data_IF_336633685933
#
_entry.id   IF_336633685933
#
_cell.length_a   1.000
_cell.length_b   1.000
_cell.length_c   1.000
_cell.angle_alpha   90.00
_cell.angle_beta   90.00
_cell.angle_gamma   90.00
#
_symmetry.space_group_name_H-M   'P 1'
#
loop_
_entity.id
_entity.type
_entity.pdbx_description
1 polymer ?
#
# COMPACT_ATOMS: atom_id res chain seq x y z
N UNK A 1 1.51 21.02 25.11
CA UNK A 1 1.95 20.20 23.94
C UNK A 1 3.16 19.77 23.25
N UNK A 2 3.39 19.07 23.26
CA UNK A 2 4.88 18.12 23.10
C UNK A 2 4.63 17.39 21.62
N UNK A 3 5.40 17.37 20.93
CA UNK A 3 5.45 16.22 19.77
C UNK A 3 6.04 14.60 20.16
N UNK A 4 4.83 13.74 19.94
CA UNK A 4 5.22 12.22 19.80
C UNK A 4 5.96 11.86 19.05
N UNK A 5 5.51 12.25 17.66
CA UNK A 5 6.08 11.66 16.41
C UNK A 5 6.21 12.74 15.25
N UNK A 6 7.28 12.52 14.47
CA UNK A 6 7.07 13.61 13.16
C UNK A 6 7.55 11.98 12.20
N UNK A 7 6.48 12.72 11.54
CA UNK A 7 5.99 11.05 9.91
C UNK A 7 6.21 12.32 8.43
N UNK A 8 7.10 11.94 7.68
CA UNK A 8 6.76 12.26 6.65
C UNK A 8 5.25 12.12 5.84
N UNK A 9 4.99 13.30 5.31
CA UNK A 9 3.65 13.12 4.16
C UNK A 9 4.07 12.65 2.81
N UNK A 10 2.93 12.54 1.80
CA UNK A 10 3.26 12.33 0.81
C UNK A 10 3.79 13.20 -0.16
N UNK A 11 3.64 14.75 0.54
CA UNK A 11 4.15 15.36 -0.11
C UNK A 11 5.47 15.99 0.54
N UNK A 12 7.11 16.12 -0.60
CA UNK A 12 8.35 16.38 -0.12
C UNK A 12 8.26 17.84 0.74
N UNK A 13 6.90 18.42 0.52
CA UNK A 13 7.52 19.49 1.12
C UNK A 13 6.22 19.96 2.39
N UNK A 14 5.90 18.85 2.74
CA UNK A 14 5.11 18.60 4.39
C UNK A 14 5.54 17.80 5.43
N UNK A 15 5.94 17.86 6.37
CA UNK A 15 5.96 16.96 7.34
C UNK A 15 5.15 16.85 8.88
N UNK A 16 4.33 16.05 8.59
CA UNK A 16 3.01 15.65 10.08
C UNK A 16 3.71 15.22 11.07
N UNK A 17 3.37 16.63 12.27
CA UNK A 17 3.53 16.26 13.61
C UNK A 17 2.81 15.88 14.70
N UNK A 18 2.28 15.04 15.52
CA UNK A 18 1.74 14.21 16.39
C UNK A 18 1.75 14.63 17.49
N UNK A 19 0.84 15.41 18.09
CA UNK A 19 0.76 15.88 19.59
C UNK A 19 0.26 15.05 20.36
N UNK A 20 0.94 15.61 21.47
CA UNK A 20 -0.02 14.85 23.23
C UNK A 20 -1.31 15.79 23.42
N UNK A 21 -2.16 16.75 22.29
CA UNK A 21 -3.08 17.26 22.84
C UNK A 21 -3.71 17.33 21.42
N UNK A 22 -4.88 16.68 22.28
CA UNK A 22 -6.05 16.64 20.72
C UNK A 22 -7.10 17.72 20.92
N UNK A 23 -7.26 18.49 19.43
CA UNK A 23 -8.65 19.72 18.94
C UNK A 23 -9.73 19.32 18.96
N UNK A 24 -11.09 19.91 19.84
CA UNK A 24 -12.39 19.93 19.51
C UNK A 24 -12.33 19.06 17.97
N UNK A 25 -13.05 18.06 18.20
CA UNK A 25 -13.49 17.90 16.73
C UNK A 25 -14.09 18.25 15.34
N UNK A 26 -13.92 18.94 14.17
CA UNK A 26 -14.38 19.28 13.39
C UNK A 26 -13.25 20.61 13.71
N UNK A 27 -12.68 21.18 14.59
CA UNK A 27 -11.92 22.19 14.25
C UNK A 27 -10.27 22.07 12.94
N UNK A 28 -10.33 22.80 12.36
CA UNK A 28 -8.94 22.65 11.24
C UNK A 28 -8.76 23.86 10.91
N UNK A 29 -8.01 24.19 10.93
CA UNK A 29 -6.95 25.87 10.53
C UNK A 29 -5.56 25.43 10.00
N UNK A 30 -5.88 26.46 8.95
CA UNK A 30 -4.33 26.61 8.23
C UNK A 30 -3.48 27.92 8.94
N UNK A 31 -2.58 28.22 8.98
CA UNK A 31 -2.08 29.55 9.38
C UNK A 31 -0.87 29.92 8.69
N UNK A 32 -1.26 31.05 8.51
CA UNK A 32 0.15 31.18 7.49
C UNK A 32 0.21 33.05 8.18
N UNK A 33 1.83 33.83 7.94
CA UNK A 33 2.19 35.17 7.86
C UNK A 33 0.85 35.81 8.32
N UNK A 34 0.17 35.49 6.99
CA UNK A 34 -1.01 36.78 6.80
C UNK A 34 -2.40 36.78 8.28
N UNK A 35 -2.14 35.43 8.49
CA UNK A 35 -3.46 35.49 9.36
C UNK A 35 -2.80 35.00 10.94
N UNK A 36 -1.27 35.22 10.78
CA UNK A 36 -0.67 35.14 12.33
C UNK A 36 -0.97 35.76 13.40
N UNK A 37 -2.02 37.03 13.65
CA UNK A 37 -3.00 37.25 14.72
C UNK A 37 -3.46 36.60 15.26
N UNK A 38 -4.25 35.29 14.49
CA UNK A 38 -5.35 34.66 14.85
C UNK A 38 -4.53 32.94 15.26
N UNK A 39 -3.05 33.26 15.05
CA UNK A 39 -2.53 31.98 15.48
C UNK A 39 -2.63 32.00 16.76
N UNK A 40 -2.49 30.06 17.68
CA UNK A 40 -1.50 30.04 19.34
C UNK A 40 -0.23 30.17 19.18
N UNK A 41 0.42 30.87 19.97
CA UNK A 41 1.68 31.84 20.46
C UNK A 41 2.64 30.16 19.61
N UNK A 42 2.40 29.22 19.80
CA UNK A 42 3.36 28.34 19.38
C UNK A 42 3.02 27.71 17.76
N UNK A 43 2.37 28.19 17.12
CA UNK A 43 1.90 28.05 15.44
C UNK A 43 2.83 29.32 15.37
N UNK A 44 2.38 30.41 16.11
CA UNK A 44 3.30 31.75 15.47
C UNK A 44 4.33 31.97 15.43
N UNK A 45 4.95 31.05 16.66
CA UNK A 45 6.56 30.94 16.61
C UNK A 45 6.54 30.21 15.33
N UNK A 46 5.92 28.68 14.94
CA UNK A 46 6.58 28.17 14.21
C UNK A 46 6.51 28.46 12.11
N UNK A 47 5.39 29.55 12.49
CA UNK A 47 5.41 30.66 10.83
C UNK A 47 6.61 31.55 11.00
N UNK A 48 7.22 31.78 12.03
CA UNK A 48 8.91 32.41 11.98
C UNK A 48 9.86 31.90 11.69
N UNK A 49 9.64 30.38 12.01
CA UNK A 49 10.92 29.31 11.31
C UNK A 49 11.37 29.80 10.11
N UNK A 50 12.68 30.12 9.44
CA UNK A 50 12.85 30.45 8.30
C UNK A 50 12.74 29.15 7.50
N UNK A 51 11.88 29.24 6.37
CA UNK A 51 11.37 28.17 5.20
C UNK A 51 10.46 27.48 5.54
N UNK A 52 9.56 28.20 6.88
CA UNK A 52 7.97 27.50 6.79
C UNK A 52 7.34 28.32 5.90
N UNK A 53 6.37 27.88 5.38
CA UNK A 53 5.39 28.29 4.45
C UNK A 53 4.29 28.52 5.18
N UNK A 54 3.74 27.48 6.08
CA UNK A 54 2.25 27.46 6.63
C UNK A 54 2.32 26.09 7.88
N UNK A 55 1.30 26.37 8.65
CA UNK A 55 0.97 25.43 9.63
C UNK A 55 -0.25 25.01 9.29
N UNK A 56 -0.80 24.16 8.86
CA UNK A 56 -1.70 23.43 9.61
C UNK A 56 -2.23 22.59 10.58
N UNK A 57 -3.27 22.66 11.41
CA UNK A 57 -3.48 21.93 12.43
C UNK A 57 -4.85 21.44 12.67
N UNK A 58 -5.15 20.48 13.28
CA UNK A 58 -6.33 19.40 13.08
C UNK A 58 -5.95 18.55 13.95
N UNK A 59 -7.05 17.97 14.90
CA UNK A 59 -7.35 16.94 15.88
C UNK A 59 -5.76 16.92 17.03
N UNK A 60 -5.30 15.88 16.80
CA UNK A 60 -3.72 15.48 17.44
C UNK A 60 -2.56 15.50 16.73
N UNK A 61 -3.14 16.27 15.38
CA UNK A 61 -1.56 17.06 14.58
C UNK A 61 -1.39 18.06 13.91
N UNK A 62 0.23 18.28 13.23
CA UNK A 62 -0.07 19.59 12.88
C UNK A 62 0.69 19.34 11.54
N UNK A 63 0.74 19.82 10.79
CA UNK A 63 1.46 19.71 8.99
C UNK A 63 2.15 21.03 9.27
N UNK A 64 3.43 20.60 8.96
CA UNK A 64 4.13 22.14 8.25
C UNK A 64 4.71 22.06 6.83
N UNK A 65 4.40 22.93 6.18
CA UNK A 65 4.80 23.18 5.04
C UNK A 65 6.16 23.93 4.75
N UNK A 66 7.03 23.35 4.14
CA UNK A 66 8.32 24.40 3.82
C UNK A 66 8.18 24.81 2.17
N UNK A 67 8.59 26.40 2.25
CA UNK A 67 9.23 26.86 1.01
C UNK A 67 10.15 26.01 -0.07
N UNK A 68 9.64 25.71 -1.08
CA UNK A 68 10.05 25.47 -2.42
C UNK A 68 11.79 25.12 -1.77
N UNK A 69 13.09 24.56 -2.00
CA UNK A 69 13.99 23.92 -1.83
C UNK A 69 14.54 24.58 -0.60
N UNK A 70 13.83 24.86 0.59
CA UNK A 70 13.81 24.97 2.08
C UNK A 70 14.54 23.68 2.82
N UNK A 71 15.48 23.65 3.73
CA UNK A 71 16.00 22.43 4.31
C UNK A 71 15.13 22.01 5.72
N UNK A 72 15.04 20.82 5.48
CA UNK A 72 13.83 19.82 6.61
C UNK A 72 14.66 19.93 7.68
N UNK A 73 16.60 19.64 8.25
CA UNK A 73 17.38 19.06 8.83
C UNK A 73 16.58 21.00 9.47
N UNK A 74 16.65 21.70 9.29
CA UNK A 74 16.83 22.88 10.05
C UNK A 74 15.55 23.28 10.17
N UNK A 75 14.79 23.11 9.47
CA UNK A 75 13.33 23.35 10.04
C UNK A 75 13.15 22.53 10.75
N UNK A 76 13.31 21.31 11.12
CA UNK A 76 12.67 20.50 12.22
C UNK A 76 13.90 20.47 13.23
N UNK A 77 15.27 21.03 13.56
CA UNK A 77 15.66 21.03 14.72
C UNK A 77 15.12 22.80 15.37
N UNK A 78 14.35 23.72 14.69
CA UNK A 78 14.06 24.79 14.59
C UNK A 78 12.80 24.44 15.88
N UNK A 79 11.84 23.42 14.69
CA UNK A 79 10.35 23.05 15.02
C UNK A 79 10.60 22.57 16.66
N UNK A 80 11.60 21.40 17.12
CA UNK A 80 11.95 20.73 18.01
C UNK A 80 12.12 21.51 19.39
N UNK A 81 13.37 22.75 18.78
CA UNK A 81 13.48 24.03 19.72
C UNK A 81 12.17 24.67 20.56
N UNK A 82 11.46 25.01 19.29
CA UNK A 82 10.12 25.55 19.93
C UNK A 82 8.99 25.05 21.07
N UNK A 83 9.19 23.32 20.51
CA UNK A 83 8.28 22.41 21.54
C UNK A 83 9.15 21.95 22.64
N UNK A 84 10.50 22.81 22.99
CA UNK A 84 11.50 22.73 24.04
C UNK A 84 11.78 21.38 24.30
N UNK A 85 11.77 20.54 22.92
CA UNK A 85 12.47 18.81 22.98
C UNK A 85 13.11 18.31 22.62
N UNK A 86 14.68 18.20 22.97
CA UNK A 86 15.86 17.86 22.77
C UNK A 86 15.14 16.51 22.18
N UNK A 87 14.95 15.87 21.72
CA UNK A 87 15.13 14.06 21.33
C UNK A 87 16.68 14.45 20.24
N UNK A 88 17.78 13.69 20.19
CA UNK A 88 18.61 13.04 20.14
C UNK A 88 18.46 11.68 18.99
N UNK A 89 17.78 11.51 18.49
CA UNK A 89 16.83 10.69 17.14
C UNK A 89 16.73 11.29 15.68
N UNK A 90 18.68 11.06 15.32
CA UNK A 90 18.75 11.17 13.85
C UNK A 90 16.92 11.20 13.08
N UNK A 91 16.57 12.18 12.62
CA UNK A 91 15.84 12.08 11.27
C UNK A 91 16.16 11.28 10.08
N UNK A 92 15.85 9.80 9.98
CA UNK A 92 16.51 8.78 9.23
C UNK A 92 15.80 8.98 7.66
N UNK A 93 17.31 8.83 7.18
CA UNK A 93 17.25 9.39 5.97
C UNK A 93 15.87 8.15 4.58
N UNK A 94 14.74 7.83 5.16
CA UNK A 94 13.72 7.11 4.57
C UNK A 94 12.49 8.33 4.13
N UNK A 95 12.73 9.15 4.31
CA UNK A 95 11.82 10.25 4.03
C UNK A 95 11.50 10.07 2.34
N UNK A 96 11.99 9.95 1.52
CA UNK A 96 11.62 9.45 0.15
C UNK A 96 10.74 8.19 -0.30
N UNK A 97 10.71 7.10 0.99
CA UNK A 97 9.80 5.83 0.63
C UNK A 97 8.36 6.34 1.63
N UNK A 98 8.40 7.39 2.45
CA UNK A 98 6.76 7.88 2.70
C UNK A 98 5.97 8.34 1.84
N UNK A 99 6.22 8.92 0.40
CA UNK A 99 5.65 10.03 -0.04
C UNK A 99 4.44 8.57 -1.09
N UNK A 100 4.35 7.47 -1.03
CA UNK A 100 3.80 6.36 -1.75
C UNK A 100 2.82 5.67 -1.02
N UNK A 101 2.90 5.79 0.65
CA UNK A 101 2.32 4.53 1.07
C UNK A 101 1.48 5.26 2.13
N UNK A 102 0.29 6.09 1.80
CA UNK A 102 -0.90 6.26 2.71
C UNK A 102 -2.20 4.85 2.47
N UNK A 103 -1.83 4.60 4.13
CA UNK A 103 -3.11 3.38 4.41
C UNK A 103 -2.73 2.11 4.12
N UNK A 104 -0.84 1.87 3.89
CA UNK A 104 -0.27 1.09 3.32
C UNK A 104 0.51 0.04 4.19
N UNK A 105 0.30 -1.51 4.09
CA UNK A 105 0.67 -2.45 5.44
C UNK A 105 1.64 -3.21 4.70
N UNK A 106 2.75 -3.26 4.70
CA UNK A 106 3.71 -4.28 4.25
C UNK A 106 3.25 -5.87 5.06
N UNK A 107 3.36 -6.95 4.00
CA UNK A 107 2.96 -7.78 4.95
C UNK A 107 4.11 -9.22 4.68
N UNK A 108 4.52 -9.26 5.81
CA UNK A 108 5.30 -10.76 5.44
C UNK A 108 4.80 -11.86 6.11
N UNK A 109 5.41 -12.91 5.87
CA UNK A 109 5.09 -14.28 5.55
C UNK A 109 6.39 -14.94 6.53
N UNK A 110 6.58 -15.49 7.77
CA UNK A 110 7.57 -16.15 7.98
C UNK A 110 7.17 -17.78 7.22
N UNK A 111 8.21 -18.34 6.87
CA UNK A 111 7.78 -20.04 6.57
C UNK A 111 9.48 -20.63 7.33
N UNK A 112 9.29 -22.02 7.48
CA UNK A 112 9.80 -22.82 7.41
C UNK A 112 9.91 -24.40 6.32
N UNK A 113 11.01 -24.13 5.30
CA UNK A 113 10.74 -25.23 4.40
C UNK A 113 9.43 -25.32 3.82
N UNK A 114 9.06 -24.20 3.30
CA UNK A 114 7.75 -23.85 2.54
C UNK A 114 6.55 -24.16 2.95
N UNK A 115 6.83 -24.61 4.69
CA UNK A 115 5.52 -24.37 5.52
C UNK A 115 5.17 -22.90 6.25
N UNK A 116 4.54 -22.38 6.08
CA UNK A 116 3.77 -20.72 6.85
C UNK A 116 3.99 -21.05 8.26
N UNK A 117 4.73 -20.54 8.80
CA UNK A 117 4.32 -20.50 10.48
C UNK A 117 3.61 -18.58 10.98
N UNK A 118 3.75 -17.96 10.25
CA UNK A 118 3.72 -16.77 11.51
C UNK A 118 3.69 -15.17 9.75
N UNK A 119 2.79 -14.81 10.30
CA UNK A 119 2.18 -13.30 9.54
C UNK A 119 2.20 -12.73 10.34
N UNK A 120 3.46 -11.30 9.74
CA UNK A 120 3.27 -9.98 10.19
C UNK A 120 3.12 -8.78 9.59
N UNK A 121 2.49 -7.68 9.55
CA UNK A 121 1.63 -7.03 9.00
C UNK A 121 2.39 -5.46 9.51
N UNK A 122 2.85 -4.87 9.03
CA UNK A 122 4.09 -3.58 9.49
C UNK A 122 3.36 -2.61 8.51
N UNK A 123 2.93 -1.07 9.38
CA UNK A 123 2.79 0.38 8.87
C UNK A 123 3.76 0.89 9.68
N UNK A 124 4.67 1.57 8.93
CA UNK A 124 5.51 2.77 9.53
C UNK A 124 6.14 1.72 10.71
N UNK A 125 5.89 2.36 12.15
CA UNK A 125 6.13 1.44 13.51
C UNK A 125 5.86 1.10 14.46
N UNK A 126 4.45 0.64 13.59
CA UNK A 126 3.05 -0.48 13.96
C UNK A 126 3.35 -1.75 13.82
N UNK A 127 3.25 -2.93 14.37
CA UNK A 127 3.47 -3.92 13.75
C UNK A 127 2.53 -5.21 14.65
N UNK A 128 1.75 -5.98 13.46
CA UNK A 128 1.04 -6.94 14.06
C UNK A 128 1.64 -8.05 13.69
N UNK A 129 1.46 -9.25 14.79
CA UNK A 129 2.23 -10.80 14.53
C UNK A 129 0.85 -11.08 15.26
N UNK A 130 0.42 -12.78 14.10
CA UNK A 130 0.05 -13.85 14.30
C UNK A 130 0.70 -14.89 14.15
N UNK A 131 0.35 -16.54 14.70
CA UNK A 131 0.28 -17.62 14.51
C UNK A 131 -0.71 -17.89 13.67
N UNK A 132 -0.13 -19.13 12.93
CA UNK A 132 -1.31 -19.98 11.97
C UNK A 132 -1.89 -20.98 13.02
N UNK A 133 -3.07 -21.63 12.29
CA UNK A 133 -3.44 -22.98 12.98
C UNK A 133 -2.46 -24.14 13.68
N UNK A 134 -3.08 -24.63 13.93
CA UNK A 134 -2.38 -25.69 14.73
C UNK A 134 -1.79 -26.86 14.18
N UNK A 135 -2.20 -26.85 12.52
CA UNK A 135 -2.15 -27.94 11.51
C UNK A 135 -0.46 -27.49 11.44
N UNK A 136 -0.39 -26.17 10.77
CA UNK A 136 0.99 -25.59 10.65
C UNK A 136 2.29 -26.06 11.84
N UNK A 137 1.65 -25.62 12.34
CA UNK A 137 2.57 -25.82 13.97
C UNK A 137 2.94 -27.19 14.01
N UNK A 138 1.85 -28.49 14.07
CA UNK A 138 2.29 -29.81 14.17
C UNK A 138 3.25 -29.82 12.52
N UNK A 139 2.97 -29.67 11.99
CA UNK A 139 4.14 -29.56 10.23
C UNK A 139 5.11 -29.24 10.84
N UNK A 140 5.26 -28.13 11.20
CA UNK A 140 6.44 -27.52 11.29
C UNK A 140 7.59 -28.44 12.36
N UNK A 141 6.97 -28.58 13.04
CA UNK A 141 7.14 -29.56 14.73
C UNK A 141 7.85 -30.84 13.92
N UNK A 142 6.82 -31.46 13.20
CA UNK A 142 7.10 -33.10 12.56
C UNK A 142 8.48 -32.92 11.28
N UNK A 143 8.52 -31.94 10.23
CA UNK A 143 9.64 -31.00 9.40
C UNK A 143 11.15 -31.65 10.51
N UNK A 144 10.75 -30.26 11.48
CA UNK A 144 11.96 -29.77 12.31
C UNK A 144 12.36 -31.09 13.21
N UNK A 145 11.69 -31.82 14.00
CA UNK A 145 12.09 -32.98 14.49
C UNK A 145 12.63 -34.26 13.32
N UNK A 146 12.42 -33.79 12.12
CA UNK A 146 13.28 -35.08 11.17
C UNK A 146 14.86 -34.66 10.20
N UNK A 147 14.72 -33.17 10.22
CA UNK A 147 15.67 -32.82 9.51
C UNK A 147 16.57 -31.95 10.41
N UNK A 148 16.41 -32.18 11.88
CA UNK A 148 16.96 -31.23 12.65
C UNK A 148 17.49 -29.71 12.61
N UNK A 149 17.05 -29.36 11.40
CA UNK A 149 17.06 -27.70 10.91
C UNK A 149 16.14 -26.93 12.03
N UNK A 150 16.47 -25.62 11.89
CA UNK A 150 15.71 -24.44 12.77
C UNK A 150 15.81 -23.30 12.07
N UNK A 151 16.41 -23.35 10.35
CA UNK A 151 16.21 -21.82 9.47
C UNK A 151 15.00 -21.60 9.26
N UNK A 152 14.61 -20.38 9.24
CA UNK A 152 13.21 -19.97 9.21
C UNK A 152 13.77 -18.89 8.17
N UNK A 153 12.76 -18.39 7.00
CA UNK A 153 12.71 -17.54 6.14
C UNK A 153 11.53 -16.79 6.18
N UNK A 154 11.89 -15.23 6.02
CA UNK A 154 11.41 -14.11 6.07
C UNK A 154 10.61 -13.93 4.87
N UNK A 155 9.56 -14.02 3.92
CA UNK A 155 9.35 -13.58 2.29
C UNK A 155 7.99 -12.68 2.81
N UNK A 156 8.68 -11.71 1.92
CA UNK A 156 7.91 -10.49 1.29
C UNK A 156 6.39 -10.81 0.50
N UNK A 157 5.67 -11.03 1.08
CA UNK A 157 3.90 -10.91 0.83
C UNK A 157 3.19 -9.92 0.09
N UNK A 158 3.68 -8.79 0.40
CA UNK A 158 3.22 -7.67 -0.70
C UNK A 158 2.24 -6.79 0.05
N UNK A 159 1.76 -5.30 -0.11
CA UNK A 159 1.44 -4.78 0.10
C UNK A 159 -0.47 -4.75 0.63
N UNK A 160 -0.71 -4.57 1.30
CA UNK A 160 -2.66 -4.66 1.95
C UNK A 160 -2.67 -3.02 2.12
N UNK A 161 -4.43 -3.44 2.69
CA UNK A 161 -4.62 -1.75 2.78
C UNK A 161 -5.73 -2.36 3.59
N UNK A 162 -5.70 -1.57 5.36
CA UNK A 162 -6.85 -1.57 6.20
C UNK A 162 -6.51 -1.86 7.54
N UNK A 163 -6.91 -2.44 8.40
CA UNK A 163 -6.26 -2.12 9.56
C UNK A 163 -5.57 -3.64 9.77
N UNK A 164 -4.26 -3.16 10.86
CA UNK A 164 -3.49 -4.25 10.80
C UNK A 164 -3.51 -5.66 11.14
N UNK A 165 -4.76 -5.66 12.23
CA UNK A 165 -5.07 -6.49 12.96
C UNK A 165 -6.08 -7.33 11.66
N UNK A 166 -7.13 -6.74 10.81
CA UNK A 166 -8.00 -7.56 10.07
C UNK A 166 -7.20 -8.01 8.86
N UNK A 167 -6.23 -6.86 8.29
CA UNK A 167 -5.10 -7.56 7.17
C UNK A 167 -4.52 -8.93 7.53
N UNK A 168 -3.94 -8.81 8.75
CA UNK A 168 -3.66 -10.43 9.04
C UNK A 168 -4.72 -11.37 9.31
N UNK A 169 -5.55 -11.39 9.42
CA UNK A 169 -6.80 -12.20 9.82
C UNK A 169 -7.60 -12.74 7.78
N UNK A 170 -7.39 -11.67 7.75
CA UNK A 170 -7.52 -11.56 5.82
C UNK A 170 -5.95 -12.97 5.49
N UNK A 171 -5.09 -12.67 5.48
CA UNK A 171 -3.62 -13.25 4.95
C UNK A 171 -3.89 -14.54 5.93
N UNK A 172 -4.41 -14.79 7.08
CA UNK A 172 -4.37 -16.14 7.95
C UNK A 172 -5.11 -16.77 7.00
N UNK A 173 -6.36 -16.50 6.43
CA UNK A 173 -7.28 -17.05 5.83
C UNK A 173 -7.06 -17.27 4.54
N UNK A 174 -6.21 -16.56 3.50
CA UNK A 174 -5.42 -16.96 1.98
C UNK A 174 -4.44 -18.12 2.89
N UNK A 175 -3.98 -18.13 3.66
CA UNK A 175 -3.07 -18.97 3.96
C UNK A 175 -3.47 -20.25 3.89
N UNK A 176 -4.52 -20.40 4.68
CA UNK A 176 -5.74 -21.76 4.89
C UNK A 176 -5.96 -22.26 3.76
N UNK A 177 -6.46 -21.02 2.99
CA UNK A 177 -6.85 -21.89 1.52
C UNK A 177 -5.72 -21.74 0.35
N UNK A 178 -4.48 -21.51 0.59
CA UNK A 178 -3.41 -22.06 -0.31
C UNK A 178 -2.71 -23.09 -0.16
N UNK A 179 -2.65 -23.77 1.35
CA UNK A 179 -2.49 -24.86 1.90
C UNK A 179 -3.47 -25.81 2.04
N UNK A 180 -4.42 -26.36 1.85
CA UNK A 180 -5.46 -27.38 1.87
C UNK A 180 -4.23 -28.57 2.43
N UNK A 181 -5.29 -29.29 2.87
CA UNK A 181 -4.11 -30.43 3.91
C UNK A 181 -3.52 -31.34 2.81
N UNK A 182 -3.78 -31.55 1.37
CA UNK A 182 -3.43 -32.32 0.25
C UNK A 182 -1.76 -31.82 -0.05
N UNK A 183 -1.97 -30.28 0.09
CA UNK A 183 -0.19 -29.89 -0.09
C UNK A 183 0.53 -29.49 0.89
N UNK A 184 0.01 -29.31 1.97
CA UNK A 184 0.96 -29.36 3.39
C UNK A 184 1.62 -30.93 3.80
N UNK A 185 0.69 -31.55 3.36
CA UNK A 185 1.07 -33.11 3.27
C UNK A 185 2.38 -33.20 2.15
N UNK A 186 2.35 -33.26 0.96
CA UNK A 186 3.49 -32.83 0.28
C UNK A 186 4.86 -32.03 0.41
N UNK A 187 4.52 -30.90 0.86
CA UNK A 187 5.41 -30.03 1.81
C UNK A 187 5.97 -31.03 2.67
N UNK A 188 5.33 -31.29 3.55
CA UNK A 188 6.30 -32.26 4.73
C UNK A 188 7.24 -33.53 4.34
N UNK A 189 6.53 -34.15 3.40
CA UNK A 189 7.20 -34.98 2.58
C UNK A 189 8.70 -34.59 1.71
N UNK A 190 8.45 -33.93 0.80
CA UNK A 190 9.27 -33.05 0.30
C UNK A 190 10.18 -32.66 1.44
N UNK A 191 10.16 -31.84 2.26
CA UNK A 191 11.31 -30.97 3.40
C UNK A 191 11.69 -32.15 3.74
N UNK A 192 11.12 -33.16 4.60
CA UNK A 192 11.83 -34.58 4.98
C UNK A 192 12.76 -35.28 4.46
N UNK A 193 12.51 -35.27 3.04
CA UNK A 193 13.73 -35.84 2.02
C UNK A 193 14.46 -35.17 1.54
N UNK A 194 14.53 -33.60 1.86
CA UNK A 194 15.20 -32.45 1.39
C UNK A 194 16.80 -32.68 2.39
N UNK A 195 15.86 -33.44 3.90
CA UNK A 195 17.02 -33.68 4.76
C UNK A 195 17.68 -32.17 5.64
N UNK A 196 19.07 -32.53 5.70
CA UNK A 196 20.02 -31.19 6.30
C UNK A 196 20.66 -31.11 4.72
N UNK A 197 20.03 -30.96 4.30
CA UNK A 197 21.06 -30.32 2.69
C UNK A 197 21.27 -28.77 2.82
N UNK A 198 22.63 -28.64 2.37
CA UNK A 198 22.65 -27.29 2.09
C UNK A 198 22.24 -26.27 1.65
N UNK A 199 21.56 -26.94 0.41
CA UNK A 199 20.72 -26.15 -0.84
C UNK A 199 19.93 -25.84 0.15
N UNK A 200 18.75 -24.50 -0.65
CA UNK A 200 17.90 -23.95 0.11
C UNK A 200 16.57 -25.05 -0.67
N UNK A 201 15.19 -25.22 0.13
CA UNK A 201 14.68 -25.82 -0.10
C UNK A 201 13.81 -25.13 -0.89
N UNK A 202 13.25 -25.73 -1.50
CA UNK A 202 12.27 -25.08 -2.50
C UNK A 202 10.88 -25.66 -3.11
N UNK A 203 9.74 -25.76 -2.75
CA UNK A 203 8.66 -26.56 -2.40
C UNK A 203 8.28 -26.75 -4.16
N UNK A 204 8.53 -28.24 -4.62
CA UNK A 204 7.40 -28.56 -5.68
C UNK A 204 6.16 -28.45 -5.92
N UNK A 205 5.65 -27.39 -6.68
CA UNK A 205 4.54 -27.41 -6.66
C UNK A 205 3.80 -28.41 -7.69
N UNK A 206 2.44 -29.09 -7.63
CA UNK A 206 1.75 -29.73 -7.93
C UNK A 206 1.45 -29.07 -9.30
N UNK A 207 1.59 -29.04 -10.81
CA UNK A 207 0.61 -28.68 -11.45
C UNK A 207 -0.90 -28.74 -11.37
N UNK A 208 -1.55 -28.12 -11.79
CA UNK A 208 -2.45 -28.29 -11.97
C UNK A 208 -3.42 -28.25 -13.74
N UNK A 209 -3.73 -29.12 -14.13
CA UNK A 209 -4.71 -29.23 -15.20
C UNK A 209 -5.61 -28.09 -15.29
N UNK A 210 -6.36 -27.74 -16.46
CA UNK A 210 -7.21 -26.89 -17.26
C UNK A 210 -8.67 -27.03 -16.35
N UNK A 211 -8.62 -28.27 -16.82
CA UNK A 211 -9.81 -28.77 -15.85
C UNK A 211 -10.37 -29.06 -14.32
N UNK A 212 -8.73 -28.96 -14.05
CA UNK A 212 -8.58 -29.24 -12.47
C UNK A 212 -9.45 -27.73 -11.54
N UNK A 213 -8.33 -26.50 -12.66
CA UNK A 213 -8.70 -25.34 -12.26
C UNK A 213 -10.02 -24.83 -12.37
N UNK A 214 -10.70 -25.23 -13.42
CA UNK A 214 -12.20 -25.01 -13.97
C UNK A 214 -13.01 -25.42 -12.70
N UNK A 215 -12.78 -27.11 -12.63
CA UNK A 215 -13.55 -27.06 -11.57
C UNK A 215 -13.57 -27.00 -10.06
N UNK A 216 -12.15 -26.67 -10.24
CA UNK A 216 -11.88 -26.17 -8.69
C UNK A 216 -13.05 -24.94 -8.36
N UNK A 217 -12.85 -23.92 -9.04
CA UNK A 217 -13.29 -22.39 -9.65
C UNK A 217 -15.23 -22.40 -9.53
N UNK A 218 -15.92 -23.99 -9.78
CA UNK A 218 -16.89 -24.17 -9.09
C UNK A 218 -17.31 -24.69 -7.84
N UNK A 219 -15.99 -24.84 -6.83
CA UNK A 219 -16.46 -25.84 -6.17
C UNK A 219 -16.90 -24.37 -5.03
N UNK A 220 -18.35 -25.41 -4.34
CA UNK A 220 -18.88 -24.84 -2.95
C UNK A 220 -18.05 -24.40 -1.96
N UNK A 221 -16.73 -24.66 -1.38
CA UNK A 221 -15.79 -24.21 -0.80
C UNK A 221 -15.03 -23.07 -1.29
N UNK A 222 -14.95 -22.20 -0.80
CA UNK A 222 -14.16 -21.16 -1.56
C UNK A 222 -12.58 -21.05 -1.35
N UNK A 223 -12.16 -22.16 -0.16
CA UNK A 223 -10.81 -22.54 -0.29
C UNK A 223 -10.19 -22.88 -1.59
N UNK A 224 -11.18 -24.14 -1.46
CA UNK A 224 -11.14 -24.85 -3.01
C UNK A 224 -11.24 -23.72 -4.26
N UNK A 225 -12.27 -22.27 -4.52
CA UNK A 225 -12.11 -22.02 -5.61
C UNK A 225 -10.45 -20.68 -5.42
N UNK A 226 -9.98 -20.43 -4.52
CA UNK A 226 -8.97 -19.60 -3.97
C UNK A 226 -7.94 -20.47 -4.54
N UNK A 227 -7.38 -21.56 -3.76
CA UNK A 227 -6.94 -22.43 -4.12
C UNK A 227 -6.82 -22.94 -5.44
N UNK A 228 -7.61 -22.90 -6.23
CA UNK A 228 -7.48 -23.03 -7.67
C UNK A 228 -7.22 -21.93 -8.88
N UNK A 229 -7.53 -21.11 -8.22
CA UNK A 229 -7.03 -19.58 -9.10
C UNK A 229 -5.36 -19.59 -8.09
N UNK A 230 -4.98 -19.38 -7.30
CA UNK A 230 -3.58 -19.07 -6.58
C UNK A 230 -2.85 -20.56 -7.62
N UNK A 231 -3.37 -21.87 -7.86
CA UNK A 231 -3.14 -22.49 -8.99
C UNK A 231 -2.77 -22.17 -10.46
N UNK A 232 -3.62 -21.30 -11.12
CA UNK A 232 -3.31 -20.89 -12.12
C UNK A 232 -2.42 -19.74 -12.72
N UNK A 233 -1.94 -19.59 -13.60
CA UNK A 233 -0.90 -18.72 -14.28
C UNK A 233 -2.04 -17.52 -15.38
N UNK A 234 -1.91 -16.63 -15.23
CA UNK A 234 -2.37 -15.32 -15.59
C UNK A 234 -2.26 -15.38 -17.01
N UNK A 235 -2.78 -15.39 -18.21
CA UNK A 235 -2.61 -15.40 -19.33
C UNK A 235 -4.03 -14.86 -20.01
N UNK A 236 -3.70 -14.43 -21.24
CA UNK A 236 -5.33 -14.21 -22.31
C UNK A 236 -6.27 -15.14 -22.31
N UNK A 237 -5.66 -16.71 -22.43
CA UNK A 237 -6.45 -17.88 -22.36
C UNK A 237 -7.47 -18.15 -20.98
N UNK A 238 -6.96 -17.38 -19.50
CA UNK A 238 -7.41 -18.10 -18.16
C UNK A 238 -8.10 -16.30 -17.88
N UNK A 239 -8.25 -15.80 -18.71
CA UNK A 239 -9.16 -14.19 -18.43
C UNK A 239 -10.59 -15.08 -18.25
N UNK A 240 -11.15 -15.46 -19.13
CA UNK A 240 -12.85 -15.58 -18.52
C UNK A 240 -12.61 -15.91 -16.92
N UNK A 241 -11.44 -17.12 -16.87
CA UNK A 241 -11.60 -17.80 -15.03
C UNK A 241 -11.26 -16.21 -14.18
N UNK A 242 -10.48 -15.88 -14.42
CA UNK A 242 -10.25 -14.42 -13.77
C UNK A 242 -11.60 -13.48 -13.57
N UNK A 243 -12.16 -13.39 -15.20
CA UNK A 243 -13.46 -12.69 -14.58
C UNK A 243 -14.72 -12.97 -14.09
N UNK A 244 -14.58 -14.47 -13.59
CA UNK A 244 -15.81 -15.76 -12.97
C UNK A 244 -15.27 -14.84 -11.42
N UNK A 245 -13.92 -15.62 -11.16
CA UNK A 245 -13.32 -15.21 -10.27
C UNK A 245 -13.36 -14.18 -9.27
N UNK A 246 -13.46 -12.47 -10.31
CA UNK A 246 -14.11 -11.35 -10.00
C UNK A 246 -15.53 -11.02 -9.41
N UNK A 247 -16.62 -12.26 -9.72
CA UNK A 247 -17.77 -12.12 -8.72
C UNK A 247 -17.98 -13.38 -7.72
N UNK A 248 -16.64 -12.97 -7.42
CA UNK A 248 -17.13 -14.27 -6.46
C UNK A 248 -17.38 -13.61 -4.74
N UNK A 249 -18.22 -14.76 -4.13
CA UNK A 249 -18.27 -13.87 -2.63
C UNK A 249 -17.29 -13.60 -1.67
N UNK A 250 -15.89 -14.35 -1.60
CA UNK A 250 -15.11 -13.35 -1.08
C UNK A 250 -14.58 -12.88 -1.48
N UNK A 251 -13.77 -11.44 -1.13
CA UNK A 251 -13.01 -10.84 -1.05
C UNK A 251 -11.77 -11.15 -1.21
N UNK A 252 -11.42 -12.05 -1.06
CA UNK A 252 -9.99 -12.72 -0.89
C UNK A 252 -9.89 -13.31 -2.47
N UNK A 253 -10.76 -14.14 -3.12
CA UNK A 253 -10.86 -14.86 -4.09
C UNK A 253 -10.59 -12.97 -5.74
N UNK A 254 -11.76 -12.71 -5.02
CA UNK A 254 -11.82 -11.09 -5.82
C UNK A 254 -10.73 -10.24 -6.01
N UNK A 255 -10.01 -10.13 -5.02
CA UNK A 255 -8.79 -9.51 -5.05
C UNK A 255 -7.83 -10.15 -5.45
N UNK A 256 -7.53 -11.08 -5.50
CA UNK A 256 -6.61 -11.97 -6.23
C UNK A 256 -7.12 -12.01 -7.87
N UNK A 257 -8.09 -12.06 -8.15
CA UNK A 257 -8.45 -11.45 -9.24
C UNK A 257 -7.89 -10.53 -9.96
N UNK A 258 -8.02 -9.52 -9.14
CA UNK A 258 -7.43 -8.06 -9.73
C UNK A 258 -5.93 -8.04 -9.99
N UNK A 259 -4.77 -8.95 -8.87
CA UNK A 259 -3.70 -8.76 -8.96
C UNK A 259 -3.45 -9.27 -10.49
N UNK A 260 -3.92 -10.52 -10.64
CA UNK A 260 -3.98 -11.73 -12.24
C UNK A 260 -4.09 -10.37 -13.59
N UNK A 261 -5.32 -9.88 -13.23
CA UNK A 261 -5.47 -8.66 -14.24
C UNK A 261 -4.26 -7.49 -14.59
N UNK A 262 -3.79 -7.20 -13.39
CA UNK A 262 -2.39 -6.41 -13.52
C UNK A 262 -1.76 -7.44 -14.50
N UNK A 263 -1.39 -8.06 -14.45
CA UNK A 263 -0.36 -8.94 -14.69
C UNK A 263 -0.39 -9.02 -16.38
N UNK A 264 -2.03 -9.09 -16.73
CA UNK A 264 -2.18 -9.28 -18.49
C UNK A 264 -2.07 -7.69 -19.22
N UNK A 265 -2.10 -6.49 -18.70
CA UNK A 265 -2.17 -5.66 -19.08
C UNK A 265 -2.94 -5.26 -20.88
N UNK A 266 -3.71 -6.24 -20.70
CA UNK A 266 -4.46 -6.15 -22.35
C UNK A 266 -5.87 -5.29 -22.06
N UNK A 267 -6.43 -4.52 -23.25
CA UNK A 267 -7.62 -3.90 -22.89
C UNK A 267 -9.15 -4.55 -22.28
N UNK A 268 -8.95 -5.55 -22.12
CA UNK A 268 -9.69 -6.35 -22.03
C UNK A 268 -9.73 -6.22 -20.59
N UNK A 269 -8.54 -6.98 -20.25
CA UNK A 269 -8.13 -6.70 -18.52
C UNK A 269 -8.55 -5.63 -18.53
N UNK A 270 -8.21 -4.09 -18.74
CA UNK A 270 -8.39 -2.89 -18.23
C UNK A 270 -10.01 -2.46 -17.70
N UNK A 271 -10.67 -3.15 -18.87
CA UNK A 271 -12.21 -3.35 -18.68
C UNK A 271 -12.67 -4.08 -17.18
N UNK A 272 -12.05 -4.89 -17.20
CA UNK A 272 -12.04 -5.77 -15.92
C UNK A 272 -11.97 -5.24 -14.69
N UNK A 273 -10.35 -4.29 -14.69
CA UNK A 273 -10.32 -3.17 -13.31
C UNK A 273 -11.07 -2.29 -13.09
N UNK A 274 -11.71 -1.79 -14.61
CA UNK A 274 -12.76 -0.57 -14.15
C UNK A 274 -13.60 -1.40 -13.52
N UNK A 275 -14.46 -2.45 -13.64
CA UNK A 275 -15.03 -3.45 -12.94
C UNK A 275 -14.69 -3.22 -11.37
N UNK A 276 -13.48 -4.14 -11.37
CA UNK A 276 -13.02 -4.08 -9.87
C UNK A 276 -12.98 -2.49 -9.13
N UNK A 277 -12.82 -1.37 -9.20
CA UNK A 277 -12.70 -0.12 -9.10
C UNK A 277 -14.43 -0.05 -8.54
N UNK A 278 -15.45 -0.57 -9.20
CA UNK A 278 -16.55 -0.81 -7.99
C UNK A 278 -17.04 -1.39 -7.39
N UNK A 279 -15.95 -2.66 -6.62
CA UNK A 279 -16.40 -3.70 -5.72
C UNK A 279 -16.62 -3.30 -4.57
N UNK A 280 -17.66 -3.79 -3.66
CA UNK A 280 -18.15 -3.68 -2.56
C UNK A 280 -16.89 -3.50 -1.24
N UNK A 281 -15.86 -4.66 -1.31
CA UNK A 281 -14.68 -4.30 -0.71
C UNK A 281 -13.95 -2.79 -1.14
N UNK A 282 -13.44 -2.20 -0.29
CA UNK A 282 -12.09 -1.33 -0.51
C UNK A 282 -11.11 -1.60 -0.38
N UNK A 283 -10.91 -2.92 -0.01
CA UNK A 283 -9.19 -3.26 -0.44
C UNK A 283 -9.56 -3.71 -1.94
N UNK A 284 -10.08 -4.78 -2.33
CA UNK A 284 -10.34 -4.89 -3.70
C UNK A 284 -10.39 -3.47 -4.87
N UNK A 285 -11.12 -2.10 -4.77
CA UNK A 285 -11.14 -1.02 -5.33
C UNK A 285 -10.01 -0.71 -5.30
N UNK A 286 -9.18 -0.63 -3.62
CA UNK A 286 -7.67 -0.11 -3.65
C UNK A 286 -6.91 -1.11 -4.50
N UNK A 287 -6.73 -2.29 -4.37
CA UNK A 287 -5.99 -3.08 -5.02
C UNK A 287 -5.83 -2.50 -6.71
N UNK A 288 -7.61 -2.30 -6.88
CA UNK A 288 -7.54 -2.01 -8.62
C UNK A 288 -7.32 -0.79 -8.90
N UNK A 289 -7.09 0.33 -7.99
CA UNK A 289 -6.39 1.24 -8.74
C UNK A 289 -4.76 1.32 -7.91
N UNK A 290 -4.54 0.56 -7.68
CA UNK A 290 -3.13 0.18 -7.62
C UNK A 290 -2.78 -0.11 -8.98
N UNK A 291 -2.96 -1.15 -9.05
CA UNK A 291 -2.98 -1.82 -10.80
C UNK A 291 -3.02 -0.62 -11.73
N UNK A 292 -3.79 -0.50 -11.90
CA UNK A 292 -4.64 0.91 -12.71
C UNK A 292 -3.46 1.54 -12.49
N UNK A 293 -2.68 2.13 -11.61
CA UNK A 293 -1.69 3.70 -11.28
C UNK A 293 -0.04 2.34 -11.96
N UNK A 294 0.02 1.45 -11.65
CA UNK A 294 1.35 0.86 -12.02
C UNK A 294 0.63 0.34 -13.68
N UNK A 295 0.24 0.57 -14.28
CA UNK A 295 -0.15 0.16 -15.80
C UNK A 295 -0.13 1.77 -16.35
N UNK A 296 -0.37 2.79 -15.56
CA UNK A 296 -0.67 4.12 -15.83
C UNK A 296 -0.52 4.83 -17.39
N UNK A 297 -2.27 3.97 -17.52
CA UNK A 297 -3.02 4.42 -18.64
C UNK A 297 -4.43 5.73 -18.69
N UNK A 298 -4.02 6.60 -19.43
CA UNK A 298 -4.72 7.45 -19.23
C UNK A 298 -6.26 6.94 -19.47
N UNK A 299 -6.36 5.85 -20.40
CA UNK A 299 -7.66 5.09 -20.08
C UNK A 299 -8.68 5.29 -18.70
N UNK A 300 -7.95 5.07 -17.64
CA UNK A 300 -8.25 4.85 -16.58
C UNK A 300 -9.06 6.71 -15.71
N UNK A 301 -8.60 7.23 -16.45
CA UNK A 301 -8.97 8.42 -15.88
C UNK A 301 -9.81 8.87 -15.43
N UNK A 302 -11.28 8.56 -16.41
CA UNK A 302 -12.37 8.61 -15.86
C UNK A 302 -13.07 7.85 -14.08
N UNK A 303 -12.40 6.95 -14.20
CA UNK A 303 -12.62 5.70 -13.27
C UNK A 303 -12.23 6.67 -12.20
N UNK A 304 -11.56 6.73 -12.26
CA UNK A 304 -10.45 7.22 -10.94
C UNK A 304 -10.97 8.75 -10.79
N UNK A 305 -11.33 9.83 -11.85
CA UNK A 305 -12.34 10.91 -11.61
C UNK A 305 -13.52 10.59 -10.32
N UNK A 306 -14.40 9.13 -11.15
CA UNK A 306 -15.57 9.04 -10.18
C UNK A 306 -14.72 8.66 -8.66
N UNK A 307 -13.70 7.75 -8.69
CA UNK A 307 -12.93 7.06 -7.33
C UNK A 307 -12.76 8.25 -6.05
N UNK A 308 -12.70 9.73 -6.85
CA UNK A 308 -12.61 10.76 -5.44
C UNK A 308 -13.77 11.21 -4.83
N UNK A 309 -14.77 10.28 -4.61
CA UNK A 309 -16.16 10.31 -4.29
C UNK A 309 -15.79 9.30 -3.30
N UNK A 310 -15.10 8.31 -3.38
CA UNK A 310 -15.40 7.23 -2.66
C UNK A 310 -15.41 7.26 -1.37
N UNK A 311 -16.40 5.72 -0.63
CA UNK A 311 -16.45 5.80 0.92
C UNK A 311 -15.19 5.86 1.82
N UNK A 312 -14.30 5.34 0.87
CA UNK A 312 -13.00 4.69 1.63
C UNK A 312 -11.56 5.98 1.35
N UNK A 313 -11.29 6.70 2.52
CA UNK A 313 -10.17 7.44 2.48
C UNK A 313 -8.88 6.57 1.29
N UNK A 314 -8.92 5.60 1.26
CA UNK A 314 -6.64 5.35 0.83
C UNK A 314 -7.79 4.91 -0.95
N UNK A 315 -9.07 4.66 -1.16
CA UNK A 315 -9.37 4.42 -2.47
C UNK A 315 -9.14 5.76 -3.07
N UNK A 316 -9.99 6.86 -2.27
CA UNK A 316 -9.79 8.42 -2.72
C UNK A 316 -8.80 9.31 -2.94
N UNK A 317 -7.38 8.72 -2.07
CA UNK A 317 -5.99 9.45 -2.06
C UNK A 317 -5.90 8.53 -3.32
N UNK A 318 -5.77 7.61 -3.78
CA UNK A 318 -4.93 6.34 -4.31
C UNK A 318 -5.66 7.31 -5.97
N UNK A 319 -6.60 7.72 -6.01
CA UNK A 319 -7.24 7.97 -7.33
C UNK A 319 -6.65 9.72 -7.51
N UNK A 320 -6.43 10.15 -6.62
CA UNK A 320 -5.81 11.51 -6.23
C UNK A 320 -4.43 11.38 -7.01
N UNK A 321 -3.62 10.29 -6.44
CA UNK A 321 -2.20 10.23 -6.81
C UNK A 321 -2.34 9.71 -8.11
N UNK A 322 -2.87 8.95 -8.72
CA UNK A 322 -2.95 8.42 -10.31
C UNK A 322 -3.23 9.60 -11.05
N UNK A 323 -4.05 10.41 -10.62
CA UNK A 323 -4.26 11.88 -11.27
C UNK A 323 -3.05 12.94 -11.34
N UNK A 324 -2.68 12.64 -10.50
CA UNK A 324 -1.27 13.45 -10.13
C UNK A 324 -0.09 13.51 -10.94
N UNK A 325 0.25 11.39 -11.46
CA UNK A 325 0.89 11.01 -12.26
C UNK A 325 0.59 11.37 -13.62
N UNK A 326 -0.75 11.04 -13.85
CA UNK A 326 -1.44 10.84 -15.49
C UNK A 326 -2.26 11.81 -15.88
N UNK A 327 -3.26 12.20 -14.69
CA UNK A 327 -4.34 13.45 -14.56
C UNK A 327 -3.69 14.43 -15.61
N UNK A 328 -4.75 15.52 -16.49
CA UNK A 328 -4.43 16.58 -17.32
C UNK A 328 -5.77 17.20 -17.05
N UNK A 329 -6.33 18.76 -17.61
CA UNK A 329 -6.23 19.62 -17.11
C UNK A 329 -8.34 19.40 -16.86
N UNK A 330 -8.71 18.16 -17.51
CA UNK A 330 -10.02 17.41 -17.90
C UNK A 330 -10.44 16.91 -15.88
N UNK A 331 -8.84 16.58 -14.74
CA UNK A 331 -9.46 16.44 -13.94
C UNK A 331 -9.16 17.74 -12.97
N UNK A 332 -9.27 18.85 -13.19
CA UNK A 332 -9.18 20.23 -12.40
C UNK A 332 -10.50 20.36 -11.83
N UNK A 333 -11.50 20.19 -12.05
CA UNK A 333 -12.79 21.12 -11.12
C UNK A 333 -13.04 19.81 -10.17
N UNK A 334 -12.59 18.03 -10.62
CA UNK A 334 -12.53 17.07 -9.11
C UNK A 334 -11.62 17.33 -8.51
N UNK A 335 -10.63 17.41 -8.75
CA UNK A 335 -9.17 17.86 -7.76
C UNK A 335 -9.45 18.76 -6.47
N UNK A 336 -10.25 20.24 -7.26
CA UNK A 336 -10.47 21.40 -6.82
C UNK A 336 -11.22 20.92 -5.57
N UNK A 337 -12.84 19.88 -5.86
CA UNK A 337 -13.71 19.61 -4.83
C UNK A 337 -12.48 18.56 -3.80
N UNK A 338 -12.13 17.81 -4.60
CA UNK A 338 -11.11 16.84 -3.45
C UNK A 338 -9.97 17.04 -2.79
N UNK A 339 -9.55 18.77 -3.17
CA UNK A 339 -8.88 19.28 -2.26
C UNK A 339 -9.38 19.65 -0.76
N UNK A 340 -10.39 19.47 -0.54
CA UNK A 340 -11.29 20.36 0.43
C UNK A 340 -11.32 18.47 1.61
N UNK A 341 -11.34 17.21 0.89
CA UNK A 341 -11.82 16.17 1.54
C UNK A 341 -11.44 16.76 3.02
N UNK A 342 -12.47 15.55 3.74
CA UNK A 342 -11.88 15.41 5.13
C UNK A 342 -10.53 14.89 5.86
N UNK A 343 -9.92 14.20 5.26
CA UNK A 343 -8.52 13.85 4.96
C UNK A 343 -7.77 14.21 4.96
N UNK A 344 -6.50 14.58 5.58
CA UNK A 344 -5.83 15.15 5.46
C UNK A 344 -4.89 15.29 3.88
N UNK A 345 -4.24 13.81 3.84
CA UNK A 345 -3.66 13.03 3.09
C UNK A 345 -4.44 13.32 1.49
N UNK A 346 -5.52 13.35 1.50
CA UNK A 346 -6.25 13.16 0.26
C UNK A 346 -6.51 14.37 -0.36
N UNK A 347 -6.70 15.44 0.44
CA UNK A 347 -6.66 16.83 0.02
C UNK A 347 -5.17 17.37 -0.12
N UNK A 348 -4.26 16.71 0.56
CA UNK A 348 -2.87 17.44 0.48
C UNK A 348 -2.32 16.60 -1.16
N UNK A 349 -2.85 15.66 -1.36
CA UNK A 349 -2.40 14.75 -2.23
C UNK A 349 -3.23 15.24 -3.91
N UNK A 350 -4.40 15.39 -3.77
CA UNK A 350 -6.01 16.78 -4.74
C UNK A 350 -4.89 17.89 -5.15
N UNK A 351 -4.39 18.66 -3.86
CA UNK A 351 -3.34 20.05 -4.59
C UNK A 351 -2.53 19.77 -5.14
N UNK A 352 -1.96 18.83 -4.32
CA UNK A 352 -0.73 18.94 -5.48
C UNK A 352 -0.95 18.55 -6.87
N UNK A 353 -1.45 17.47 -7.23
CA UNK A 353 -2.42 17.22 -8.60
C UNK A 353 -2.55 18.45 -9.57
N UNK A 354 -3.70 19.34 -8.66
CA UNK A 354 -3.85 20.77 -9.13
C UNK A 354 -2.53 21.38 -9.44
N UNK A 355 -1.50 21.29 -8.60
CA UNK A 355 -0.22 22.57 -8.80
C UNK A 355 0.25 22.12 -9.73
N UNK A 356 0.57 20.62 -10.32
CA UNK A 356 1.50 19.84 -11.57
C UNK A 356 0.47 20.49 -12.83
N UNK A 357 -0.99 20.67 -12.35
CA UNK A 357 -1.68 20.60 -13.61
C UNK A 357 -1.93 22.30 -13.94
N UNK A 358 -1.51 22.96 -13.11
CA UNK A 358 -1.71 24.67 -13.09
C UNK A 358 -0.38 25.08 -13.67
N UNK A 359 0.67 24.55 -13.44
CA UNK A 359 2.12 24.52 -13.89
C UNK A 359 2.25 24.58 -14.83
N UNK A 360 1.54 23.61 -15.53
CA UNK A 360 1.58 23.01 -17.13
C UNK A 360 3.04 22.48 -16.94
N UNK A 361 3.37 21.43 -16.34
CA UNK A 361 4.12 20.37 -15.48
C UNK A 361 3.89 19.06 -16.47
N UNK A 362 4.68 18.49 -17.59
CA UNK A 362 4.44 16.95 -17.80
C UNK A 362 4.17 16.60 -16.77
N UNK A 363 3.00 15.29 -16.48
CA UNK A 363 3.05 14.31 -16.18
C UNK A 363 4.76 12.98 -15.96
N UNK A 364 5.11 12.91 -14.50
CA UNK A 364 6.23 12.40 -14.43
C UNK A 364 5.77 11.64 -15.08
N UNK A 365 4.74 10.36 -15.09
CA UNK A 365 4.58 9.31 -14.79
C UNK A 365 4.58 8.35 -14.04
N UNK A 366 4.16 7.09 -13.86
CA UNK A 366 4.38 6.15 -12.79
C UNK A 366 5.87 6.08 -12.13
N UNK A 367 6.12 5.89 -11.18
CA UNK A 367 7.44 5.51 -11.06
C UNK A 367 8.43 4.05 -11.87
N UNK A 368 7.58 3.19 -12.18
CA UNK A 368 8.09 2.25 -13.28
C UNK A 368 7.85 2.81 -14.63
N UNK A 369 7.25 3.78 -15.22
CA UNK A 369 7.38 4.91 -16.15
C UNK A 369 9.11 5.23 -16.03
N UNK A 370 8.73 6.31 -15.02
CA UNK A 370 10.30 6.79 -14.69
C UNK A 370 11.38 6.55 -14.83
N UNK A 371 11.42 4.49 -14.12
CA UNK A 371 12.61 3.98 -14.55
C UNK A 371 12.77 3.20 -15.43
N UNK A 372 11.80 2.86 -16.38
CA UNK A 372 12.10 2.70 -17.44
C UNK A 372 12.37 4.10 -18.61
N UNK A 373 12.24 5.30 -18.45
CA UNK A 373 12.42 6.09 -19.40
C UNK A 373 14.28 6.48 -19.04
N UNK A 374 14.46 6.21 -17.60
CA UNK A 374 15.61 6.11 -16.85
C UNK A 374 16.49 5.36 -17.54
N UNK A 375 16.19 4.09 -17.80
CA UNK A 375 16.79 3.07 -18.28
C UNK A 375 17.23 3.14 -20.17
N UNK A 376 16.60 3.66 -20.97
CA UNK A 376 16.55 4.53 -22.21
C UNK A 376 17.38 5.59 -22.06
N UNK A 377 17.45 6.20 -21.16
CA UNK A 377 18.94 7.64 -21.76
C UNK A 377 19.83 6.78 -21.82
N UNK A 378 20.50 6.63 -23.12
CA UNK A 378 22.42 6.89 -23.16
C UNK A 378 22.91 6.77 -22.61
N UNK A 379 24.02 6.08 -21.85
CA UNK A 379 25.22 6.96 -20.87
C UNK A 379 25.99 8.08 -22.05
N UNK A 380 25.64 9.25 -21.98
CA UNK A 380 26.50 10.38 -22.54
C UNK A 380 27.57 10.13 -22.15
N UNK A 381 28.98 9.51 -23.18
CA UNK A 381 29.75 9.19 -22.21
C UNK A 381 31.15 10.85 -22.67
N UNK A 382 31.52 11.10 -21.42
CA UNK A 382 32.35 12.21 -21.74
C UNK A 382 33.39 11.71 -21.38
#
# INVERSE_FOLDING_TARGET
>A
MEIKLIEPTPSPNTMKLHLNETLEAGIRKTYTLDNERSAPPIIARLLHIEGVKSVFHTADFMAIDRKPGADWPAILSSVQEVFGSRSDQPVDSDIEDAAGHFGEAQVFVQFFRGIPMQIRVKSGLTEERIGLSQRFVDAVTEVASATMIKERKLTDYGVRYGDLPDIAREVEQELEAAFPQERLERVIKQAIAHGAKAEEFVEQRREWSQAEIEEGLQSADWRRRYSALEAMEASEETLPLIERALGDEKMQTRRLAVVYLGDLKTPEAMQLLFKAMKDSSPAVRRTAGDTLSDIGDPAATQVMLESLTDTSKIVRWRAARFLYEVGTAEAREALEQASNDPEFEVGLQARMALERIDSGEEAAGTVWQQMAKSRQKPEETV
#
